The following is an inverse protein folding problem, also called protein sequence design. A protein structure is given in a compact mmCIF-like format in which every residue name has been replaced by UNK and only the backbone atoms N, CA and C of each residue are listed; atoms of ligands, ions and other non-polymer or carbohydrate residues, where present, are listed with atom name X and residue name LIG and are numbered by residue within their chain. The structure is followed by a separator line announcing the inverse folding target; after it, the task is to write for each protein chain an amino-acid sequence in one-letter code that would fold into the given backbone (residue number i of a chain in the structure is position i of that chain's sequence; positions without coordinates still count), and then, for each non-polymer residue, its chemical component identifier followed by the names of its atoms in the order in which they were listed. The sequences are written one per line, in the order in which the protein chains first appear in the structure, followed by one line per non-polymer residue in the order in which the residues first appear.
data_IF_475699038076
#
_entry.id   IF_475699038076
#
_cell.length_a   1.000
_cell.length_b   1.000
_cell.length_c   1.000
_cell.angle_alpha   90.00
_cell.angle_beta   90.00
_cell.angle_gamma   90.00
#
_symmetry.space_group_name_H-M   'P 1'
#
loop_
_entity.id
_entity.type
_entity.pdbx_description
1 polymer ?
#
# COMPACT_ATOMS: atom_id res chain seq x y z
N UNK A 1 -3.18 -43.95 36.42
CA UNK A 1 -2.44 -42.48 35.56
C UNK A 1 -2.67 -41.76 34.43
N UNK A 2 -4.49 -41.78 34.24
CA UNK A 2 -5.05 -41.22 32.77
C UNK A 2 -4.99 -40.18 32.29
N UNK A 3 -4.39 -40.15 30.82
CA UNK A 3 -3.86 -38.61 30.54
C UNK A 3 -5.18 -38.36 29.74
N UNK A 4 -5.61 -37.39 30.76
CA UNK A 4 -6.91 -36.78 29.71
C UNK A 4 -6.77 -35.82 28.50
N UNK A 5 -6.35 -36.32 27.19
CA UNK A 5 -5.89 -35.28 26.25
C UNK A 5 -7.67 -34.29 26.13
N UNK A 6 -7.71 -33.47 26.89
CA UNK A 6 -8.77 -32.15 26.24
C UNK A 6 -8.88 -31.66 25.21
N UNK A 7 -9.64 -32.43 23.73
CA UNK A 7 -9.44 -31.90 22.37
C UNK A 7 -10.38 -30.37 22.93
N UNK A 8 -9.99 -29.50 22.39
CA UNK A 8 -11.01 -27.81 23.04
C UNK A 8 -11.09 -28.27 21.38
N UNK A 9 -12.14 -28.71 21.18
CA UNK A 9 -13.00 -28.56 19.89
C UNK A 9 -13.64 -27.12 20.38
N UNK A 10 -13.14 -25.94 19.68
CA UNK A 10 -13.30 -24.44 19.59
C UNK A 10 -14.92 -24.84 18.85
N UNK A 11 -15.63 -24.69 19.56
CA UNK A 11 -17.28 -24.34 19.21
C UNK A 11 -17.38 -23.45 17.84
N UNK A 12 -16.76 -24.28 16.71
CA UNK A 12 -17.74 -23.39 15.51
C UNK A 12 -18.99 -23.11 15.35
N UNK A 13 -19.07 -21.94 16.08
CA UNK A 13 -19.89 -22.05 16.78
C UNK A 13 -21.40 -21.05 15.91
N UNK A 14 -22.37 -21.85 16.40
CA UNK A 14 -24.33 -21.88 15.53
C UNK A 14 -24.74 -20.30 15.67
N UNK A 15 -23.35 -19.38 16.14
CA UNK A 15 -24.17 -18.19 16.12
C UNK A 15 -23.75 -16.99 15.08
N UNK A 16 -22.92 -18.34 14.37
CA UNK A 16 -22.97 -17.15 12.87
C UNK A 16 -24.43 -17.32 12.16
N UNK A 17 -25.32 -17.70 11.95
CA UNK A 17 -26.35 -18.25 11.30
C UNK A 17 -27.22 -16.68 11.05
N UNK A 18 -26.93 -15.95 11.59
CA UNK A 18 -28.02 -14.54 11.93
C UNK A 18 -27.18 -13.21 11.13
N UNK A 19 -25.93 -13.53 10.08
CA UNK A 19 -25.24 -12.25 9.98
C UNK A 19 -24.93 -12.64 8.36
N UNK A 20 -25.09 -11.21 7.48
CA UNK A 20 -24.59 -10.85 6.61
C UNK A 20 -22.66 -10.69 6.39
N UNK A 21 -22.36 -12.02 5.50
CA UNK A 21 -20.93 -11.67 5.67
C UNK A 21 -20.10 -10.93 4.08
N UNK A 22 -19.47 -9.72 4.68
CA UNK A 22 -18.66 -9.14 4.04
C UNK A 22 -17.30 -9.94 3.92
N UNK A 23 -16.77 -9.64 2.47
CA UNK A 23 -15.21 -9.98 2.69
C UNK A 23 -14.34 -9.14 1.45
N UNK A 24 -13.07 -9.75 1.11
CA UNK A 24 -12.89 -8.78 -0.07
C UNK A 24 -11.31 -8.37 0.12
N UNK A 25 -10.60 -8.47 -0.87
CA UNK A 25 -8.95 -8.21 -1.49
C UNK A 25 -8.79 -6.41 -1.09
N UNK A 26 -7.95 -5.99 -0.26
CA UNK A 26 -7.48 -4.27 -0.68
C UNK A 26 -6.19 -4.74 -1.44
N UNK A 27 -6.00 -3.87 -2.31
CA UNK A 27 -4.66 -3.39 -3.12
C UNK A 27 -3.90 -2.10 -3.31
N UNK A 28 -2.64 -2.28 -3.02
CA UNK A 28 -2.05 -0.92 -3.75
C UNK A 28 -1.84 -0.73 -4.97
N UNK A 29 -1.72 0.52 -5.63
CA UNK A 29 -1.49 0.78 -6.72
C UNK A 29 -1.83 -0.42 -7.94
N UNK A 30 -2.62 0.37 -9.32
CA UNK A 30 -2.80 -0.19 -10.56
C UNK A 30 -1.37 -0.58 -11.24
N UNK A 31 -0.87 -1.73 -11.31
CA UNK A 31 -0.17 -2.50 -12.20
C UNK A 31 -0.61 -2.44 -13.57
N UNK A 32 -1.66 -2.14 -13.65
CA UNK A 32 -2.75 -2.09 -15.04
C UNK A 32 -3.86 -2.74 -14.97
N UNK A 33 -5.33 -2.22 -15.55
CA UNK A 33 -5.84 -3.46 -15.69
C UNK A 33 -6.28 -4.17 -16.69
N UNK A 34 -6.38 -5.78 -16.07
CA UNK A 34 -6.70 -6.98 -17.15
C UNK A 34 -8.10 -7.56 -16.36
N UNK A 35 -10.01 -6.92 -17.04
CA UNK A 35 -10.49 -7.39 -16.67
C UNK A 35 -10.87 -7.50 -15.16
N UNK A 36 -11.85 -8.02 -14.89
CA UNK A 36 -12.71 -8.41 -13.44
C UNK A 36 -11.50 -8.48 -12.28
N UNK A 37 -10.33 -8.90 -12.23
CA UNK A 37 -9.56 -8.62 -11.01
C UNK A 37 -8.90 -7.60 -10.85
N UNK A 38 -8.57 -7.24 -9.59
CA UNK A 38 -7.98 -6.13 -8.80
C UNK A 38 -6.76 -6.45 -8.69
N UNK A 39 -6.01 -5.86 -9.61
CA UNK A 39 -4.71 -6.21 -9.59
C UNK A 39 -3.45 -5.42 -9.08
N UNK A 40 -2.82 -5.45 -8.15
CA UNK A 40 -1.93 -4.66 -7.01
C UNK A 40 -1.61 -5.28 -6.14
N UNK A 41 -0.61 -4.78 -5.21
CA UNK A 41 0.07 -5.61 -4.70
C UNK A 41 -0.66 -5.55 -3.16
N UNK A 42 -0.69 -6.63 -2.73
CA UNK A 42 -2.02 -6.56 -1.18
C UNK A 42 -1.26 -5.65 -0.18
N UNK A 43 -2.59 -4.98 0.46
CA UNK A 43 -2.64 -3.94 1.07
C UNK A 43 -2.77 -4.60 2.38
N UNK A 44 -2.06 -4.98 3.78
CA UNK A 44 -1.85 -5.32 5.02
C UNK A 44 -1.91 -4.08 5.78
N UNK A 45 -3.10 -4.47 7.05
CA UNK A 45 -3.02 -3.44 8.09
C UNK A 45 -3.85 -2.26 7.81
N UNK A 46 -4.85 -2.16 6.74
CA UNK A 46 -6.10 -1.40 6.47
C UNK A 46 -7.19 -1.66 7.37
N UNK A 47 -6.89 -0.80 7.86
CA UNK A 47 -8.82 -0.53 8.87
C UNK A 47 -9.50 0.09 7.91
N UNK A 48 -10.46 -1.26 7.97
CA UNK A 48 -11.69 -0.80 7.87
C UNK A 48 -13.04 -0.61 9.50
N UNK A 49 -13.08 0.73 9.21
CA UNK A 49 -14.31 1.04 10.45
C UNK A 49 -16.05 1.34 9.81
N UNK A 50 -16.47 0.32 10.71
CA UNK A 50 -17.96 0.33 10.19
C UNK A 50 -18.84 1.43 10.99
N UNK A 51 -19.70 2.46 10.44
CA UNK A 51 -20.23 3.41 11.02
C UNK A 51 -21.63 3.18 10.73
N UNK A 52 -22.77 3.08 11.44
CA UNK A 52 -24.14 2.43 11.95
C UNK A 52 -24.86 3.47 11.93
N UNK A 53 -25.66 4.02 10.83
CA UNK A 53 -26.90 4.90 11.75
C UNK A 53 -26.02 6.49 11.95
N UNK A 54 -25.05 6.84 11.26
CA UNK A 54 -23.64 8.04 11.90
C UNK A 54 -23.20 7.71 13.16
N UNK A 55 -22.86 6.04 14.17
CA UNK A 55 -22.44 6.22 15.24
C UNK A 55 -21.40 5.30 14.90
N UNK A 56 -20.21 5.08 15.36
CA UNK A 56 -19.30 4.05 15.03
C UNK A 56 -19.31 3.18 16.38
N UNK A 57 -19.45 1.92 15.23
CA UNK A 57 -19.16 0.81 16.22
C UNK A 57 -18.46 -0.22 16.24
N UNK A 58 -17.41 -0.59 15.29
CA UNK A 58 -16.10 -2.00 15.14
C UNK A 58 -14.85 -1.28 14.12
N UNK A 59 -14.08 -2.18 14.25
CA UNK A 59 -13.15 -1.81 13.22
C UNK A 59 -12.32 -3.27 13.02
N UNK A 60 -11.95 -3.75 12.17
CA UNK A 60 -11.69 -4.62 11.09
C UNK A 60 -10.42 -4.44 10.75
N UNK A 61 -9.57 -5.30 10.25
CA UNK A 61 -8.19 -4.98 9.56
C UNK A 61 -7.59 -5.93 8.39
N UNK A 62 -7.54 -5.57 7.41
CA UNK A 62 -6.72 -6.69 6.00
C UNK A 62 -5.30 -7.21 7.03
N UNK A 63 -5.13 -8.52 6.63
CA UNK A 63 -4.08 -9.67 6.86
C UNK A 63 -3.10 -9.40 6.03
N UNK A 64 -1.88 -9.93 5.82
CA UNK A 64 -0.75 -10.07 5.03
C UNK A 64 -0.85 -9.70 3.59
N UNK A 65 -2.20 -10.75 3.08
CA UNK A 65 -2.43 -10.79 1.75
C UNK A 65 -3.58 -10.24 1.34
N UNK A 66 -3.80 -8.77 1.81
CA UNK A 66 -4.86 -7.68 2.03
C UNK A 66 -6.28 -8.08 2.34
N UNK A 67 -6.41 -9.50 2.48
CA UNK A 67 -7.94 -10.13 2.75
C UNK A 67 -8.75 -9.34 4.15
N UNK A 68 -9.84 -9.36 3.80
CA UNK A 68 -10.55 -9.00 5.41
C UNK A 68 -11.71 -9.65 4.84
N UNK A 69 -12.26 -9.72 6.53
CA UNK A 69 -13.77 -10.26 6.23
C UNK A 69 -14.47 -9.66 7.54
N UNK A 70 -15.79 -9.62 7.79
CA UNK A 70 -16.62 -9.50 8.52
C UNK A 70 -18.05 -9.42 8.35
N UNK A 71 -19.15 -9.09 9.45
CA UNK A 71 -20.63 -9.67 10.00
C UNK A 71 -21.42 -8.45 9.69
N UNK A 72 -22.25 -8.09 8.88
CA UNK A 72 -23.18 -7.11 9.01
C UNK A 72 -24.65 -7.57 9.87
N UNK A 73 -24.77 -6.81 10.82
CA UNK A 73 -26.48 -7.42 11.17
C UNK A 73 -27.69 -6.52 10.12
N UNK A 74 -28.44 -7.06 10.08
CA UNK A 74 -29.52 -7.00 9.11
C UNK A 74 -30.23 -5.65 9.82
N UNK A 75 -31.04 -4.85 9.22
CA UNK A 75 -32.23 -3.64 9.05
C UNK A 75 -31.17 -2.21 9.04
N UNK A 76 -29.46 -2.03 9.23
CA UNK A 76 -29.29 -1.18 8.69
C UNK A 76 -28.88 -0.81 7.61
N UNK A 77 -27.41 0.36 7.87
CA UNK A 77 -27.26 1.35 6.61
C UNK A 77 -25.75 1.66 7.42
N UNK A 78 -24.85 1.15 6.72
CA UNK A 78 -23.66 0.54 6.84
C UNK A 78 -22.69 2.12 6.00
N UNK A 79 -21.85 2.53 6.78
CA UNK A 79 -20.76 3.37 5.82
C UNK A 79 -19.41 2.93 6.17
N UNK A 80 -18.59 1.98 5.19
CA UNK A 80 -17.36 0.61 5.58
C UNK A 80 -16.36 2.02 5.25
N UNK A 81 -15.47 2.34 6.07
CA UNK A 81 -15.03 3.27 5.82
C UNK A 81 -13.00 2.55 6.27
N UNK A 82 -12.35 2.68 4.40
CA UNK A 82 -11.36 2.12 4.44
C UNK A 82 -9.83 3.03 4.57
N UNK A 83 -8.87 2.97 5.52
CA UNK A 83 -8.37 3.68 5.94
C UNK A 83 -6.89 3.19 6.12
N UNK A 84 -5.66 3.43 5.91
CA UNK A 84 -4.17 3.29 5.89
C UNK A 84 -3.45 4.84 5.75
N UNK A 85 -2.51 4.84 6.84
CA UNK A 85 -2.01 6.58 7.00
C UNK A 85 -0.76 6.61 5.44
N UNK A 86 -0.89 7.76 4.89
CA UNK A 86 -0.25 7.67 3.48
C UNK A 86 -1.24 7.89 2.37
N UNK A 87 -2.56 6.85 2.59
CA UNK A 87 -3.23 7.10 1.19
C UNK A 87 -4.80 7.30 1.88
N UNK A 88 -5.44 7.74 0.73
CA UNK A 88 -6.69 8.37 0.80
C UNK A 88 -7.91 7.06 1.01
N UNK A 89 -8.68 7.70 2.00
CA UNK A 89 -9.74 6.93 2.63
C UNK A 89 -10.82 6.35 1.58
N UNK A 90 -11.31 5.34 1.40
CA UNK A 90 -12.36 4.75 1.13
C UNK A 90 -13.90 4.68 1.34
N UNK A 91 -14.68 4.81 0.80
CA UNK A 91 -16.23 5.08 1.04
C UNK A 91 -16.77 3.79 0.96
N UNK A 92 -17.52 2.78 1.50
CA UNK A 92 -18.86 2.27 0.46
C UNK A 92 -19.79 2.22 1.68
N UNK A 93 -21.14 2.53 0.56
CA UNK A 93 -22.07 2.11 1.28
C UNK A 93 -23.01 0.73 1.50
N UNK A 94 -23.55 0.46 2.08
CA UNK A 94 -23.73 -1.13 2.55
C UNK A 94 -25.41 -0.92 3.29
N UNK A 95 -26.69 -1.33 2.57
CA UNK A 95 -27.97 -1.02 2.88
C UNK A 95 -28.33 -2.94 3.26
N UNK A 96 -28.56 -2.83 4.60
CA UNK A 96 -29.21 -4.25 4.76
C UNK A 96 -30.60 -4.53 5.00
N UNK A 97 -31.11 -3.18 4.94
CA UNK A 97 -32.76 -3.28 5.20
C UNK A 97 -33.54 -4.10 4.99
N UNK A 98 -33.68 -4.63 3.25
CA UNK A 98 -33.93 -5.49 3.00
C UNK A 98 -33.93 -6.60 3.11
N UNK A 99 -32.84 -7.01 4.00
CA UNK A 99 -32.71 -8.46 4.16
C UNK A 99 -33.44 -9.05 5.11
N UNK A 100 -34.39 -9.96 4.19
CA UNK A 100 -34.99 -10.78 5.95
C UNK A 100 -34.50 -11.53 6.46
N UNK A 101 -35.14 -11.92 7.76
CA UNK A 101 -34.75 -13.05 8.58
C UNK A 101 -34.77 -14.89 7.92
N UNK A 102 -35.18 -14.97 6.65
CA UNK A 102 -35.76 -16.21 5.51
C UNK A 102 -34.41 -16.20 5.03
N UNK A 103 -33.65 -15.36 3.91
CA UNK A 103 -33.05 -15.41 3.72
C UNK A 103 -31.57 -15.39 4.25
N UNK A 104 -31.64 -14.67 5.63
CA UNK A 104 -30.35 -15.41 6.77
C UNK A 104 -30.64 -16.57 7.36
N UNK A 105 -31.19 -17.50 7.07
CA UNK A 105 -31.57 -18.38 7.66
C UNK A 105 -31.07 -19.48 6.63
N UNK A 106 -31.55 -19.33 5.06
CA UNK A 106 -30.66 -20.33 3.77
C UNK A 106 -29.78 -19.79 4.01
N UNK A 107 -29.12 -19.11 4.22
CA UNK A 107 -27.60 -18.45 4.14
C UNK A 107 -27.44 -17.80 2.85
N UNK A 108 -26.73 -16.77 3.13
CA UNK A 108 -26.34 -15.41 1.96
C UNK A 108 -24.96 -16.05 1.31
N UNK A 109 -25.01 -15.77 0.05
CA UNK A 109 -23.72 -15.26 -0.58
C UNK A 109 -22.41 -14.36 0.13
N UNK A 110 -21.56 -14.61 0.80
CA UNK A 110 -21.00 -12.93 0.74
C UNK A 110 -20.78 -12.16 -0.54
N UNK A 111 -20.81 -10.90 0.42
CA UNK A 111 -20.91 -9.63 0.07
C UNK A 111 -19.27 -9.69 -0.51
N UNK A 112 -19.13 -9.50 -1.64
CA UNK A 112 -17.04 -9.10 -2.13
C UNK A 112 -17.29 -7.84 -2.35
N UNK A 113 -16.18 -7.01 -1.73
CA UNK A 113 -16.24 -6.01 -1.69
C UNK A 113 -14.68 -5.54 -1.81
N UNK A 114 -13.90 -5.82 -3.63
CA UNK A 114 -12.44 -5.51 -3.33
C UNK A 114 -12.68 -4.10 -3.19
N UNK A 115 -11.02 -3.69 -3.02
CA UNK A 115 -11.15 -1.96 -2.87
C UNK A 115 -9.52 -2.19 -2.99
N UNK A 116 -9.12 -0.66 -4.10
CA UNK A 116 -7.87 -0.47 -4.58
C UNK A 116 -7.73 1.04 -3.50
N UNK A 117 -6.90 0.95 -2.67
CA UNK A 117 -5.83 2.31 -2.33
C UNK A 117 -5.22 2.89 -3.04
N UNK A 118 -4.62 4.26 -3.26
CA UNK A 118 -3.87 4.65 -3.53
C UNK A 118 -3.26 6.00 -2.72
N UNK A 119 -2.18 6.46 -2.87
CA UNK A 119 -1.82 7.36 -1.68
C UNK A 119 -2.40 8.76 -1.67
N UNK A 120 -1.92 9.50 -0.50
CA UNK A 120 -2.41 10.85 -0.65
C UNK A 120 -0.92 11.33 -0.86
N UNK A 121 -1.40 12.65 -1.62
CA UNK A 121 -0.27 13.66 -2.43
C UNK A 121 -0.64 14.72 -1.59
N UNK A 122 0.78 15.55 -1.40
CA UNK A 122 0.08 16.86 -1.24
C UNK A 122 -0.24 17.90 -2.25
N UNK A 123 -1.80 18.83 -2.30
CA UNK A 123 -2.07 19.08 -3.25
C UNK A 123 -3.38 18.35 -3.91
N UNK A 124 -3.15 17.18 -3.13
CA UNK A 124 -4.67 16.43 -4.07
C UNK A 124 -5.92 16.79 -3.59
N UNK A 125 -6.94 16.99 -3.98
CA UNK A 125 -8.04 17.16 -4.12
C UNK A 125 -8.80 15.73 -3.90
N UNK A 126 -9.19 15.19 -2.78
CA UNK A 126 -10.06 14.07 -2.08
C UNK A 126 -11.46 14.84 -1.75
N UNK A 127 -12.25 15.76 -1.59
CA UNK A 127 -13.29 15.88 -1.00
C UNK A 127 -14.49 15.22 -1.97
N UNK A 128 -14.55 15.03 -2.78
CA UNK A 128 -15.58 14.28 -3.32
C UNK A 128 -15.50 12.64 -3.01
N UNK A 129 -14.04 12.33 -2.51
CA UNK A 129 -13.88 10.77 -1.72
C UNK A 129 -14.56 11.39 -0.49
N UNK A 130 -14.62 11.91 -0.08
CA UNK A 130 -15.74 11.94 1.58
C UNK A 130 -17.24 11.34 1.35
N UNK A 131 -17.83 11.17 0.18
CA UNK A 131 -18.90 10.18 -0.15
C UNK A 131 -18.73 9.10 -0.61
N UNK A 132 -19.39 7.88 -0.52
CA UNK A 132 -19.18 6.69 -0.97
C UNK A 132 -18.59 6.48 -2.49
N UNK A 133 -18.27 5.53 -2.63
CA UNK A 133 -17.25 5.62 -4.37
C UNK A 133 -18.49 4.23 -5.00
N UNK A 134 -19.51 3.46 -3.92
CA UNK A 134 -20.18 2.49 -4.56
C UNK A 134 -20.82 2.31 -3.53
N UNK A 135 -22.29 1.84 -3.93
CA UNK A 135 -23.50 1.68 -2.72
C UNK A 135 -24.23 0.00 -3.07
N UNK A 136 -24.03 -0.81 -2.34
CA UNK A 136 -24.96 -1.97 -2.42
C UNK A 136 -26.13 -2.09 -1.40
N UNK A 137 -27.34 -2.74 -1.94
CA UNK A 137 -28.66 -3.25 -1.52
C UNK A 137 -28.84 -4.06 -1.81
N UNK A 138 -29.09 -4.75 -0.85
CA UNK A 138 -30.18 -6.14 -1.01
C UNK A 138 -31.16 -6.34 -2.19
N UNK A 139 -31.26 -7.35 -3.48
CA UNK A 139 -32.43 -7.14 -4.18
C UNK A 139 -33.22 -8.15 -3.93
N UNK A 140 -34.51 -8.51 -3.59
CA UNK A 140 -35.34 -9.15 -3.22
C UNK A 140 -35.37 -10.48 -4.51
N UNK A 141 -34.99 -9.26 -5.78
CA UNK A 141 -35.32 -10.23 -7.49
C UNK A 141 -33.87 -10.72 -7.79
N UNK A 142 -33.17 -10.54 -7.32
CA UNK A 142 -31.82 -11.27 -6.95
C UNK A 142 -31.34 -12.49 -6.15
N UNK A 143 -32.12 -11.86 -4.54
CA UNK A 143 -31.84 -12.78 -3.95
C UNK A 143 -30.38 -11.86 -3.40
N UNK A 144 -29.62 -11.24 -3.84
CA UNK A 144 -28.32 -10.64 -3.54
C UNK A 144 -27.85 -9.35 -3.20
N UNK A 145 -26.62 -8.72 -3.03
CA UNK A 145 -26.14 -7.42 -3.08
C UNK A 145 -26.32 -7.35 -4.69
N UNK A 146 -26.42 -6.10 -4.99
CA UNK A 146 -26.60 -5.72 -6.34
C UNK A 146 -26.09 -4.09 -6.17
N UNK A 147 -24.85 -3.75 -6.91
CA UNK A 147 -24.28 -2.23 -6.93
C UNK A 147 -25.18 -1.04 -7.68
N UNK A 148 -25.60 -0.78 -7.43
CA UNK A 148 -25.80 0.92 -7.90
C UNK A 148 -25.47 1.45 -9.20
N UNK A 149 -24.99 0.51 -10.21
CA UNK A 149 -24.47 0.36 -11.03
C UNK A 149 -24.23 2.37 -12.02
N UNK A 150 -25.73 2.84 -12.12
CA UNK A 150 -25.25 4.59 -12.29
C UNK A 150 -24.69 5.39 -11.34
N UNK A 151 -25.08 5.21 -9.94
CA UNK A 151 -24.34 6.18 -9.26
C UNK A 151 -22.61 5.33 -9.35
N UNK A 152 -22.25 4.38 -9.18
CA UNK A 152 -21.21 3.79 -9.38
C UNK A 152 -20.36 4.33 -10.54
N UNK A 153 -20.77 4.45 -11.48
CA UNK A 153 -20.44 4.86 -12.86
C UNK A 153 -20.05 6.20 -12.65
N UNK A 154 -20.86 7.14 -11.83
CA UNK A 154 -20.54 8.70 -11.91
C UNK A 154 -19.39 8.77 -10.95
N UNK A 155 -19.37 7.84 -9.55
CA UNK A 155 -18.46 7.94 -8.79
C UNK A 155 -16.84 7.95 -9.07
N UNK A 156 -17.07 6.85 -10.24
CA UNK A 156 -16.02 6.02 -11.19
C UNK A 156 -15.17 7.06 -11.87
N UNK A 157 -15.96 8.00 -12.25
CA UNK A 157 -15.50 9.04 -13.32
C UNK A 157 -14.82 10.52 -12.12
N UNK A 158 -14.96 10.24 -11.35
CA UNK A 158 -14.36 11.51 -10.34
C UNK A 158 -13.48 10.83 -9.27
N UNK A 159 -13.53 9.65 -9.36
CA UNK A 159 -12.33 8.23 -8.98
C UNK A 159 -11.04 8.60 -9.96
N UNK A 160 -11.21 8.47 -10.76
CA UNK A 160 -10.69 8.69 -12.39
C UNK A 160 -9.85 10.60 -12.20
N UNK A 161 -10.52 11.34 -11.87
CA UNK A 161 -10.34 12.62 -12.16
C UNK A 161 -9.21 12.55 -10.83
N UNK A 162 -9.57 12.32 -9.65
CA UNK A 162 -8.57 12.45 -8.49
C UNK A 162 -6.92 11.72 -8.91
N UNK A 163 -7.56 10.44 -9.51
CA UNK A 163 -6.16 9.37 -10.01
C UNK A 163 -5.44 10.34 -10.88
N UNK A 164 -5.77 10.87 -11.94
CA UNK A 164 -5.23 11.89 -12.89
C UNK A 164 -4.61 13.00 -12.11
N UNK A 165 -4.98 13.40 -11.50
CA UNK A 165 -4.79 14.56 -10.43
C UNK A 165 -3.17 14.15 -9.69
N UNK A 166 -3.53 12.77 -8.86
CA UNK A 166 -2.64 12.72 -8.42
C UNK A 166 -1.11 11.94 -9.32
N UNK A 167 -1.08 11.45 -10.43
CA UNK A 167 -0.09 11.41 -11.36
C UNK A 167 0.30 12.56 -11.88
N UNK A 168 -0.16 13.54 -12.37
CA UNK A 168 0.40 15.01 -12.42
C UNK A 168 1.11 15.54 -11.12
N UNK A 169 0.85 15.73 -10.21
CA UNK A 169 1.37 16.23 -8.85
C UNK A 169 2.41 15.26 -9.01
N UNK A 170 2.59 14.11 -8.61
CA UNK A 170 3.60 13.06 -8.68
C UNK A 170 4.63 13.50 -9.94
N UNK A 171 4.19 13.84 -11.10
CA UNK A 171 5.13 14.19 -12.13
C UNK A 171 5.90 14.97 -12.02
N UNK A 172 5.03 16.28 -11.22
CA UNK A 172 5.67 17.26 -11.07
C UNK A 172 6.77 17.63 -9.94
N UNK A 173 6.36 17.08 -8.92
CA UNK A 173 7.27 16.60 -7.70
C UNK A 173 8.79 15.65 -8.19
N UNK A 174 8.48 14.89 -9.22
CA UNK A 174 9.75 14.39 -9.85
C UNK A 174 10.24 14.97 -10.42
N UNK A 175 9.82 15.66 -11.56
CA UNK A 175 10.58 16.64 -12.36
C UNK A 175 11.33 17.37 -11.68
N UNK A 176 10.67 18.41 -10.58
CA UNK A 176 11.81 19.37 -9.89
C UNK A 176 12.89 18.48 -9.56
N UNK A 177 12.41 17.51 -8.12
CA UNK A 177 13.76 16.61 -7.84
C UNK A 177 14.83 16.41 -9.33
N UNK A 178 14.77 15.68 -10.22
CA UNK A 178 15.50 15.87 -11.27
C UNK A 178 16.20 16.78 -11.77
N UNK A 179 15.61 17.62 -11.90
CA UNK A 179 15.58 19.24 -12.47
C UNK A 179 16.95 19.69 -10.96
N UNK A 180 16.63 19.65 -9.91
CA UNK A 180 17.82 19.83 -8.69
C UNK A 180 18.70 18.94 -9.21
N UNK A 181 18.82 17.69 -8.87
CA UNK A 181 19.45 16.95 -8.65
C UNK A 181 20.70 16.61 -10.15
N UNK A 182 19.95 16.98 -11.41
CA UNK A 182 21.05 17.83 -12.51
C UNK A 182 21.73 18.67 -12.34
N UNK A 183 21.18 19.80 -11.78
CA UNK A 183 22.10 21.02 -11.97
C UNK A 183 23.08 20.90 -10.67
N UNK A 184 22.63 20.06 -9.14
CA UNK A 184 23.92 19.37 -8.38
C UNK A 184 24.94 18.80 -8.96
N UNK A 185 24.65 17.97 -9.62
CA UNK A 185 25.14 17.04 -10.58
C UNK A 185 26.35 17.72 -11.68
N UNK A 186 25.79 18.84 -11.94
CA UNK A 186 26.44 19.19 -13.17
C UNK A 186 27.39 20.15 -12.24
N UNK A 187 27.60 20.66 -10.97
CA UNK A 187 27.96 21.71 -9.82
C UNK A 187 29.06 20.69 -9.39
N UNK A 188 29.44 19.02 -9.19
CA UNK A 188 29.79 18.35 -8.71
C UNK A 188 29.31 18.33 -7.33
N UNK A 189 28.25 18.75 -7.24
CA UNK A 189 28.10 18.25 -5.47
C UNK A 189 26.98 16.57 -5.78
N UNK A 190 28.15 16.22 -5.79
CA UNK A 190 27.88 14.44 -5.82
C UNK A 190 26.64 13.70 -4.73
N UNK A 191 27.21 14.44 -4.12
CA UNK A 191 26.40 13.51 -2.54
C UNK A 191 24.82 14.56 -2.51
N UNK A 192 24.46 15.78 -2.58
CA UNK A 192 23.71 16.56 -2.93
C UNK A 192 22.71 15.96 -3.98
N UNK A 193 23.25 15.86 -5.30
CA UNK A 193 22.33 15.53 -6.25
C UNK A 193 22.14 13.55 -6.43
N UNK A 194 23.10 12.75 -5.55
CA UNK A 194 22.39 11.26 -5.36
C UNK A 194 20.94 11.62 -4.70
N UNK A 195 20.93 12.52 -3.72
CA UNK A 195 19.50 12.70 -2.52
C UNK A 195 18.61 12.99 -3.40
N UNK A 196 18.63 13.90 -4.38
CA UNK A 196 17.26 14.66 -4.85
C UNK A 196 17.11 13.78 -6.25
N UNK A 197 18.28 13.19 -6.54
CA UNK A 197 17.64 11.49 -7.61
C UNK A 197 17.06 10.26 -6.48
N UNK A 198 17.26 10.50 -5.28
CA UNK A 198 16.63 9.10 -4.37
C UNK A 198 15.20 9.79 -4.43
N UNK A 199 14.90 11.03 -3.64
CA UNK A 199 13.80 11.74 -3.48
C UNK A 199 12.45 11.73 -5.16
N UNK A 200 13.62 11.94 -6.15
CA UNK A 200 12.80 11.53 -7.02
C UNK A 200 12.45 9.53 -7.49
N UNK A 201 13.01 9.08 -7.17
CA UNK A 201 13.22 7.59 -7.30
C UNK A 201 11.90 7.34 -5.88
N UNK A 202 12.04 8.18 -4.78
CA UNK A 202 10.61 7.94 -3.83
C UNK A 202 9.23 8.03 -4.68
N UNK A 203 9.16 8.90 -5.56
CA UNK A 203 8.23 9.64 -5.78
C UNK A 203 7.74 8.23 -7.20
N UNK A 204 8.78 8.36 -8.15
CA UNK A 204 8.33 7.19 -9.01
C UNK A 204 9.43 6.40 -9.40
N UNK A 205 9.23 5.25 -8.83
CA UNK A 205 10.19 4.43 -8.03
C UNK A 205 10.65 3.17 -9.45
N UNK A 206 9.96 3.44 -10.75
CA UNK A 206 9.90 3.03 -11.86
C UNK A 206 11.08 3.66 -13.09
N UNK A 207 11.19 4.56 -12.68
CA UNK A 207 11.71 5.29 -13.30
C UNK A 207 13.52 5.09 -13.67
N UNK A 208 14.01 4.70 -14.85
CA UNK A 208 15.50 4.63 -14.78
C UNK A 208 16.10 5.88 -14.91
N UNK A 209 15.94 7.07 -15.10
CA UNK A 209 16.77 8.03 -15.43
C UNK A 209 17.50 8.19 -14.16
N UNK A 210 16.89 8.51 -12.79
CA UNK A 210 17.25 8.63 -11.74
C UNK A 210 18.33 7.43 -11.17
N UNK A 211 18.11 6.11 -11.43
CA UNK A 211 19.15 4.95 -10.79
C UNK A 211 20.17 5.05 -12.07
N UNK A 212 20.43 5.31 -13.41
CA UNK A 212 21.43 5.68 -14.08
C UNK A 212 22.46 6.48 -13.13
N UNK A 213 21.57 7.69 -13.01
CA UNK A 213 22.75 8.83 -12.35
C UNK A 213 23.07 9.17 -11.28
N UNK A 214 22.31 8.31 -9.95
CA UNK A 214 22.95 7.41 -8.80
C UNK A 214 24.02 6.29 -9.25
N UNK A 215 24.24 5.24 -9.85
CA UNK A 215 25.08 5.16 -10.37
C UNK A 215 26.31 5.16 -10.94
N UNK A 216 26.12 6.25 -11.79
CA UNK A 216 27.18 7.48 -11.88
C UNK A 216 27.53 8.05 -10.77
N UNK A 217 27.23 8.55 -10.03
CA UNK A 217 27.44 9.26 -8.60
C UNK A 217 28.31 8.52 -7.87
N UNK A 218 27.87 7.22 -7.85
CA UNK A 218 28.57 6.54 -7.09
C UNK A 218 29.74 5.97 -7.46
N UNK A 219 30.00 6.11 -8.88
CA UNK A 219 31.59 5.22 -9.38
C UNK A 219 32.23 7.00 -9.37
N UNK A 220 31.94 7.67 -9.28
CA UNK A 220 32.59 9.19 -9.44
C UNK A 220 33.44 9.22 -8.22
N UNK A 221 32.04 8.95 -6.79
CA UNK A 221 32.37 9.27 -5.30
C UNK A 221 33.43 8.19 -5.27
N UNK A 222 33.69 6.72 -5.74
CA UNK A 222 34.48 5.97 -5.66
C UNK A 222 36.22 5.83 -5.93
N UNK A 223 35.62 6.61 -7.52
CA UNK A 223 37.12 6.87 -7.78
C UNK A 223 38.06 7.70 -7.25
N UNK A 224 37.21 8.56 -6.55
CA UNK A 224 38.34 9.96 -5.70
C UNK A 224 38.80 9.33 -4.18
N UNK A 225 38.53 8.10 -3.87
CA UNK A 225 38.16 7.58 -2.28
C UNK A 225 39.52 5.80 -2.42
N UNK A 226 40.10 6.02 -1.21
CA UNK A 226 40.62 4.91 -0.70
C UNK A 226 39.14 3.86 -0.05
N UNK A 227 38.98 2.26 -0.82
CA UNK A 227 38.21 1.98 0.11
C UNK A 227 37.81 1.87 1.55
N UNK A 228 38.74 2.18 2.25
CA UNK A 228 38.02 2.49 3.45
C UNK A 228 37.63 3.85 3.87
N UNK A 229 37.80 4.89 3.34
CA UNK A 229 36.76 6.10 3.03
C UNK A 229 35.90 6.23 2.25
N UNK A 230 35.87 5.15 1.08
CA UNK A 230 34.16 5.18 0.88
C UNK A 230 33.23 4.12 1.62
N UNK A 231 34.00 3.56 2.89
CA UNK A 231 33.02 2.48 3.35
C UNK A 231 32.64 3.97 4.63
N UNK A 232 33.57 4.51 5.44
CA UNK A 232 33.05 5.37 6.63
C UNK A 232 32.51 6.09 5.75
N UNK A 233 32.17 6.82 4.43
CA UNK A 233 32.00 7.76 3.95
C UNK A 233 30.59 7.31 3.55
N UNK A 234 29.86 5.93 3.60
CA UNK A 234 28.66 5.64 3.52
C UNK A 234 28.04 5.25 4.26
N UNK A 235 28.74 5.03 5.25
CA UNK A 235 28.15 5.09 6.62
C UNK A 235 27.56 6.49 7.33
N UNK A 236 28.20 7.39 6.92
CA UNK A 236 28.19 8.81 7.53
C UNK A 236 27.03 9.12 6.93
N UNK A 237 26.75 9.08 5.29
CA UNK A 237 25.31 9.27 4.91
C UNK A 237 24.15 8.56 5.25
N UNK A 238 24.53 7.17 5.62
CA UNK A 238 23.44 6.85 5.85
C UNK A 238 22.97 7.24 7.81
N UNK A 239 24.10 7.57 8.38
CA UNK A 239 23.66 8.14 9.48
C UNK A 239 22.98 9.61 9.60
N UNK A 240 23.56 10.25 8.24
CA UNK A 240 22.98 12.00 8.57
C UNK A 240 21.43 11.88 7.66
N UNK A 241 21.61 10.66 6.95
CA UNK A 241 19.85 10.93 6.23
C UNK A 241 18.79 10.08 6.42
N UNK A 242 19.13 8.96 7.31
CA UNK A 242 18.30 7.83 7.55
C UNK A 242 18.48 7.73 9.15
N UNK A 243 18.58 8.54 9.91
CA UNK A 243 18.61 8.12 11.44
C UNK A 243 18.71 6.79 11.87
N UNK A 244 19.73 6.82 13.05
CA UNK A 244 20.15 5.73 13.18
C UNK A 244 19.31 4.04 13.45
N UNK A 245 17.90 4.30 13.46
CA UNK A 245 17.04 3.08 13.83
C UNK A 245 16.81 1.98 12.51
N UNK A 246 17.09 2.64 11.28
CA UNK A 246 17.35 2.30 9.38
C UNK A 246 18.54 1.47 8.90
N UNK A 247 19.62 2.25 10.07
CA UNK A 247 21.14 1.58 9.35
C UNK A 247 21.37 0.31 9.01
N UNK A 248 20.50 -0.83 9.38
CA UNK A 248 21.20 -2.35 8.94
C UNK A 248 20.46 -3.22 8.28
N UNK A 249 19.33 -2.58 7.70
CA UNK A 249 18.75 -3.38 6.79
C UNK A 249 18.91 -3.19 5.40
N UNK A 250 18.78 -1.70 5.04
CA UNK A 250 19.13 -1.78 3.47
C UNK A 250 20.64 -1.22 2.77
N UNK A 251 21.27 -0.30 3.93
CA UNK A 251 22.52 0.32 3.02
C UNK A 251 23.90 -0.36 4.31
N UNK A 252 23.26 -1.27 5.57
CA UNK A 252 24.57 -1.81 6.03
C UNK A 252 24.92 -2.90 5.32
N UNK A 253 23.95 -3.67 4.77
CA UNK A 253 24.16 -5.13 4.48
C UNK A 253 25.01 -5.03 2.96
N UNK A 254 24.73 -4.25 2.30
CA UNK A 254 25.41 -3.90 0.68
C UNK A 254 26.09 -2.93 1.02
N UNK A 255 26.77 -2.31 1.69
CA UNK A 255 28.00 -1.76 1.99
C UNK A 255 29.19 -2.46 2.92
N UNK A 256 28.56 -3.60 3.93
CA UNK A 256 29.43 -4.76 3.98
C UNK A 256 29.40 -5.76 3.57
N UNK A 257 28.70 -5.81 2.45
CA UNK A 257 29.03 -7.29 1.68
C UNK A 257 29.90 -6.63 0.71
N UNK A 258 30.26 -5.46 -0.17
CA UNK A 258 30.75 -5.19 -0.89
C UNK A 258 32.15 -4.96 -0.60
N UNK A 259 32.30 -4.40 0.81
CA UNK A 259 33.61 -4.40 1.62
C UNK A 259 34.02 -5.21 1.96
N UNK A 260 33.53 -6.59 2.28
CA UNK A 260 33.67 -8.14 1.99
C UNK A 260 34.31 -8.34 0.60
N UNK A 261 33.58 -8.14 -0.18
CA UNK A 261 34.14 -8.76 -1.83
C UNK A 261 35.38 -7.97 -2.20
N UNK A 262 35.49 -6.75 -2.14
CA UNK A 262 36.44 -6.21 -2.41
C UNK A 262 37.89 -6.17 -1.21
N UNK A 263 37.87 -6.59 -0.44
CA UNK A 263 39.07 -7.37 0.13
C UNK A 263 39.18 -8.85 0.19
N UNK A 264 38.22 -9.49 -0.23
CA UNK A 264 38.35 -10.73 -0.77
C UNK A 264 39.47 -10.84 -2.11
N UNK A 265 38.91 -10.06 -3.04
CA UNK A 265 39.51 -10.04 -4.29
C UNK A 265 40.83 -9.18 -4.01
N UNK A 266 41.08 -8.62 -3.50
CA UNK A 266 42.70 -7.91 -3.33
C UNK A 266 43.36 -8.87 -2.31
N UNK A 267 43.20 -9.58 -1.47
CA UNK A 267 43.88 -10.89 -0.66
C UNK A 267 44.23 -11.73 -2.08
N UNK A 268 43.01 -12.52 -2.89
CA UNK A 268 42.98 -13.17 -3.64
C UNK A 268 44.01 -12.96 -4.94
N UNK A 269 44.19 -11.53 -5.14
CA UNK A 269 45.52 -10.99 -6.26
C UNK A 269 46.88 -10.92 -5.50
N UNK A 270 47.04 -11.14 -4.23
CA UNK A 270 48.16 -11.03 -3.51
C UNK A 270 48.62 -11.95 -3.36
N UNK A 271 47.78 -13.37 -3.08
CA UNK A 271 48.16 -14.60 -3.04
C UNK A 271 48.89 -14.93 -4.41
N UNK A 272 48.38 -14.74 -5.44
CA UNK A 272 48.56 -14.90 -6.93
C UNK A 272 49.78 -14.37 -7.47
N UNK A 273 50.55 -13.55 -6.84
CA UNK A 273 51.88 -13.11 -6.85
C UNK A 273 52.73 -13.52 -6.32
#
# INVERSE_FOLDING_TARGET
MLIIVSLTSESYSQNKSHSIFVKGKIVENDIGLSGWEVIGFPSSGVVVNLTVNSLKEKNYSSDNNGNYSFSLDPGKEYILEYTKPGYVTKRIYVSTKEVTQDEIKFGMFPLVIDIQLFEDFPGLNTDILKKPISKFTFSDYEGDFVDDEPYYLTMKVEVDKVNNQLQQLKKQAYDKEVASADNLFSHQKLEDAWIDYEKALKTLPLEKYPVNQITEIKRLINEKMTLDEAYQRTIERADKHYGKKNIKTLWGSTANLYYTNQKKNIRRTKLMR
#
